data_IF_712978240389
#
_entry.id   IF_712978240389
#
_cell.length_a   1.000
_cell.length_b   1.000
_cell.length_c   1.000
_cell.angle_alpha   90.00
_cell.angle_beta   90.00
_cell.angle_gamma   90.00
#
_symmetry.space_group_name_H-M   'P 1'
#
loop_
_entity.id
_entity.type
_entity.pdbx_description
1 polymer ?
#
# COMPACT_ATOMS: atom_id res chain seq x y z
N UNK A 1 60.95 39.60 14.58
CA UNK A 1 61.25 40.35 13.46
C UNK A 1 59.85 40.59 12.71
N UNK A 2 59.24 41.43 12.84
CA UNK A 2 58.01 41.56 12.83
C UNK A 2 57.28 41.83 10.85
N UNK A 3 56.92 40.90 10.17
CA UNK A 3 55.86 41.60 8.65
C UNK A 3 54.79 41.02 8.41
N UNK A 4 53.42 41.28 8.01
CA UNK A 4 52.83 41.73 7.37
C UNK A 4 51.25 40.02 7.36
N UNK A 5 50.44 41.02 8.29
CA UNK A 5 49.02 40.87 8.12
C UNK A 5 48.82 41.20 6.34
N UNK A 6 48.18 40.07 5.92
CA UNK A 6 47.24 40.47 4.49
C UNK A 6 45.99 39.68 5.21
N UNK A 7 45.13 40.51 5.59
CA UNK A 7 43.48 40.39 5.07
C UNK A 7 43.33 40.45 3.76
N UNK A 8 42.67 39.25 3.45
CA UNK A 8 42.13 38.66 2.54
C UNK A 8 40.62 38.10 3.17
N UNK A 9 39.95 39.18 2.56
CA UNK A 9 38.41 39.09 2.64
C UNK A 9 38.06 38.41 1.08
N UNK A 10 37.55 36.94 1.48
CA UNK A 10 37.26 36.18 0.48
C UNK A 10 35.95 35.44 1.25
N UNK A 11 34.74 36.40 1.28
CA UNK A 11 33.75 35.78 1.69
C UNK A 11 33.10 34.83 0.35
N UNK A 12 33.24 33.78 0.83
CA UNK A 12 33.45 32.83 -0.55
C UNK A 12 31.74 32.61 -1.21
N UNK A 13 31.23 33.01 -2.10
CA UNK A 13 30.22 33.04 -2.82
C UNK A 13 29.36 31.42 -3.25
N UNK A 14 30.07 30.83 -1.72
CA UNK A 14 29.07 28.95 -2.31
C UNK A 14 28.36 28.54 -1.59
N UNK A 15 27.59 29.60 -1.10
CA UNK A 15 26.17 29.52 0.40
C UNK A 15 24.90 28.75 -1.42
N UNK A 16 24.41 27.71 -0.86
CA UNK A 16 22.98 27.48 -1.78
C UNK A 16 22.05 29.29 -1.58
N UNK A 17 21.94 29.23 -0.38
CA UNK A 17 21.34 30.88 0.15
C UNK A 17 21.86 31.98 -0.82
N UNK A 18 23.02 32.26 -1.54
CA UNK A 18 23.67 32.84 -2.30
C UNK A 18 23.19 32.63 -4.20
N UNK A 19 23.55 31.47 -4.12
CA UNK A 19 23.21 31.08 -5.64
C UNK A 19 21.73 31.48 -5.77
N UNK A 20 20.92 31.31 -4.95
CA UNK A 20 19.53 31.73 -5.12
C UNK A 20 19.66 33.34 -5.18
N UNK A 21 19.88 34.29 -4.73
CA UNK A 21 20.17 35.27 -4.50
C UNK A 21 20.93 36.12 -5.71
N UNK A 22 21.75 35.32 -6.71
CA UNK A 22 22.62 35.18 -7.79
C UNK A 22 21.57 35.56 -9.23
N UNK A 23 20.71 33.94 -9.10
CA UNK A 23 19.87 34.00 -10.04
C UNK A 23 18.99 34.70 -10.18
N UNK A 24 18.24 35.68 -9.61
CA UNK A 24 17.13 37.19 -9.60
C UNK A 24 18.45 38.35 -9.94
N UNK A 25 19.69 37.99 -10.36
CA UNK A 25 20.19 38.98 -10.78
C UNK A 25 20.84 38.69 -12.54
N UNK A 26 20.52 37.60 -12.56
CA UNK A 26 21.70 37.38 -13.75
C UNK A 26 20.90 36.91 -15.57
N UNK A 27 19.54 37.22 -15.21
CA UNK A 27 18.62 37.03 -16.46
C UNK A 27 18.31 38.33 -17.10
N UNK A 28 19.03 38.58 -17.67
CA UNK A 28 19.57 39.69 -18.63
C UNK A 28 20.11 39.52 -19.74
N UNK A 29 19.98 37.76 -20.46
CA UNK A 29 21.20 37.86 -21.40
C UNK A 29 20.77 38.67 -22.82
N UNK A 30 21.89 39.10 -23.48
CA UNK A 30 21.17 39.77 -25.07
C UNK A 30 20.83 38.47 -25.88
N UNK A 31 19.81 38.84 -26.79
CA UNK A 31 19.68 37.94 -28.20
C UNK A 31 19.40 38.96 -29.27
N UNK A 32 19.80 38.70 -30.24
CA UNK A 32 20.11 39.76 -31.40
C UNK A 32 18.68 40.51 -32.06
N UNK A 33 18.81 41.96 -32.70
CA UNK A 33 17.97 42.68 -33.03
C UNK A 33 17.37 41.90 -34.42
N UNK A 34 16.48 41.68 -34.67
CA UNK A 34 15.53 41.71 -35.73
C UNK A 34 14.83 42.48 -36.08
N UNK A 35 14.65 43.19 -37.15
CA UNK A 35 13.93 44.26 -37.06
C UNK A 35 12.53 44.34 -37.40
N UNK A 36 11.38 44.96 -36.69
CA UNK A 36 10.13 45.64 -37.75
C UNK A 36 9.59 46.01 -36.53
N UNK A 37 8.82 47.25 -37.59
CA UNK A 37 8.28 48.49 -36.61
C UNK A 37 7.21 48.38 -35.78
N UNK A 38 7.20 49.33 -34.74
CA UNK A 38 6.35 50.19 -34.12
C UNK A 38 5.13 49.99 -33.37
N UNK A 39 5.25 49.35 -31.55
CA UNK A 39 3.84 49.91 -30.71
C UNK A 39 4.79 50.52 -29.82
N UNK A 40 4.07 52.08 -29.52
CA UNK A 40 4.86 52.57 -28.11
C UNK A 40 4.29 52.17 -27.34
N UNK A 41 4.98 51.19 -26.68
CA UNK A 41 4.17 50.83 -25.07
C UNK A 41 4.74 51.45 -23.85
N UNK A 42 4.33 52.22 -23.18
CA UNK A 42 4.92 52.89 -21.99
C UNK A 42 5.46 52.02 -21.12
N UNK A 43 6.69 51.88 -21.08
CA UNK A 43 7.52 50.97 -20.01
C UNK A 43 7.32 51.70 -18.64
N UNK A 44 6.64 50.95 -17.56
CA UNK A 44 6.20 51.27 -15.96
C UNK A 44 8.10 50.86 -15.67
N UNK A 45 8.95 51.52 -15.63
CA UNK A 45 10.11 51.72 -14.78
C UNK A 45 9.81 50.89 -13.79
N UNK A 46 10.91 50.30 -13.52
CA UNK A 46 11.74 49.51 -12.30
C UNK A 46 11.18 50.41 -11.02
N UNK A 47 10.14 49.13 -10.59
CA UNK A 47 10.08 49.26 -8.98
C UNK A 47 11.34 48.24 -8.11
N UNK A 48 11.70 49.09 -7.70
CA UNK A 48 13.46 48.48 -6.90
C UNK A 48 12.71 47.52 -5.94
N UNK A 49 13.57 46.22 -6.39
CA UNK A 49 13.69 45.29 -5.33
C UNK A 49 14.13 45.24 -4.10
N UNK A 50 13.72 46.15 -3.46
CA UNK A 50 14.11 46.75 -1.59
C UNK A 50 13.24 46.42 -0.73
N UNK A 51 12.32 45.38 -1.10
CA UNK A 51 11.95 44.98 -0.13
C UNK A 51 11.07 43.24 0.07
N UNK A 52 12.11 42.52 -0.67
CA UNK A 52 11.46 41.19 -0.52
C UNK A 52 11.07 40.38 1.07
N UNK A 53 12.52 40.84 1.55
CA UNK A 53 12.91 40.36 2.85
C UNK A 53 11.73 41.45 3.88
N UNK A 54 10.70 42.19 3.61
CA UNK A 54 9.70 42.49 4.57
C UNK A 54 8.13 42.04 4.47
N UNK A 55 8.18 41.26 3.22
CA UNK A 55 6.68 40.90 3.01
C UNK A 55 6.12 39.89 3.92
N UNK A 56 4.88 40.31 4.54
CA UNK A 56 4.79 39.08 5.54
C UNK A 56 4.37 37.47 5.02
N UNK A 57 4.70 36.70 6.11
CA UNK A 57 4.70 35.16 5.23
C UNK A 57 3.19 34.84 4.04
N UNK A 58 3.18 33.81 3.45
CA UNK A 58 2.36 33.74 2.50
C UNK A 58 1.18 32.64 3.54
N UNK A 59 0.12 32.17 3.41
CA UNK A 59 -0.58 30.64 4.10
C UNK A 59 0.10 29.69 3.77
N UNK A 60 0.78 29.25 3.04
CA UNK A 60 1.41 28.32 2.74
C UNK A 60 2.68 28.31 3.32
N UNK A 61 3.33 29.07 3.61
CA UNK A 61 4.91 29.76 4.08
C UNK A 61 4.23 29.26 5.58
N UNK A 62 3.34 30.02 6.52
CA UNK A 62 2.80 29.88 7.74
C UNK A 62 2.55 28.48 8.03
N UNK A 63 1.42 27.72 7.00
CA UNK A 63 1.64 26.39 7.43
C UNK A 63 2.88 25.25 7.74
N UNK A 64 3.97 25.39 6.69
CA UNK A 64 5.12 24.76 6.63
C UNK A 64 5.67 25.03 7.61
N UNK A 65 5.77 26.05 7.96
CA UNK A 65 6.82 26.97 9.42
C UNK A 65 6.13 26.11 10.61
N UNK A 66 4.78 26.10 10.57
CA UNK A 66 3.99 25.63 11.84
C UNK A 66 4.55 24.28 12.17
N UNK A 67 4.30 23.08 11.03
CA UNK A 67 4.75 22.08 11.15
C UNK A 67 5.81 21.43 11.10
N UNK A 68 6.77 22.21 10.71
CA UNK A 68 8.34 22.08 10.92
C UNK A 68 8.78 22.08 12.12
N UNK A 69 8.15 23.37 13.34
CA UNK A 69 8.12 23.99 14.22
C UNK A 69 7.39 22.92 15.57
N UNK A 70 6.64 21.90 15.18
CA UNK A 70 5.61 21.48 15.39
C UNK A 70 6.53 20.00 16.39
N UNK A 71 7.92 19.36 15.67
CA UNK A 71 8.56 18.66 16.40
C UNK A 71 9.85 19.31 15.93
N UNK A 72 10.73 18.97 17.42
CA UNK A 72 11.98 18.95 17.29
C UNK A 72 13.06 18.41 16.04
N UNK A 73 13.47 19.10 15.46
CA UNK A 73 14.15 18.64 14.07
C UNK A 73 15.05 17.62 14.33
N UNK A 74 15.30 16.51 14.30
CA UNK A 74 16.56 15.41 14.37
C UNK A 74 17.17 16.22 13.40
N UNK A 75 19.37 15.95 13.45
CA UNK A 75 19.95 15.65 12.48
C UNK A 75 20.95 14.46 13.56
N UNK A 76 21.71 13.90 12.20
CA UNK A 76 22.93 13.63 12.61
C UNK A 76 24.39 14.29 12.53
N UNK A 77 25.31 14.78 13.73
CA UNK A 77 25.53 15.35 13.95
C UNK A 77 27.23 14.93 13.21
N UNK A 78 28.35 16.65 13.21
CA UNK A 78 29.44 15.84 12.32
C UNK A 78 30.36 17.10 13.02
N UNK A 79 31.45 17.07 13.27
CA UNK A 79 32.61 17.63 13.92
C UNK A 79 32.53 19.22 12.98
N UNK A 80 32.44 18.49 11.53
CA UNK A 80 32.79 19.91 10.88
C UNK A 80 31.60 20.91 10.78
N UNK A 81 30.63 20.69 11.52
CA UNK A 81 29.39 21.80 11.76
C UNK A 81 29.56 23.03 12.70
N UNK A 82 30.62 22.99 13.33
CA UNK A 82 30.88 23.75 14.58
C UNK A 82 31.81 24.45 14.32
N UNK A 83 32.72 23.73 13.01
CA UNK A 83 33.44 25.12 12.77
C UNK A 83 33.15 26.71 11.71
N UNK A 84 34.03 27.78 11.79
CA UNK A 84 33.25 29.13 12.06
C UNK A 84 33.21 29.32 10.11
N UNK A 85 33.72 28.35 9.28
CA UNK A 85 33.57 28.32 8.13
C UNK A 85 32.50 27.28 7.77
N UNK A 86 31.99 26.52 8.43
CA UNK A 86 31.48 25.47 7.73
C UNK A 86 30.20 25.29 6.75
N UNK A 87 29.61 26.44 6.75
CA UNK A 87 28.80 26.48 5.80
C UNK A 87 29.77 26.69 4.12
N UNK A 88 30.63 27.35 4.05
CA UNK A 88 31.47 27.23 3.06
C UNK A 88 32.11 26.40 2.75
N UNK A 89 32.33 25.29 4.15
CA UNK A 89 32.97 23.98 3.23
C UNK A 89 32.64 23.27 3.21
N UNK A 90 31.17 22.97 3.97
CA UNK A 90 30.03 21.67 3.33
C UNK A 90 29.64 21.67 2.01
N UNK A 91 28.87 23.35 1.66
CA UNK A 91 28.71 23.53 0.06
C UNK A 91 29.74 24.27 -0.73
N UNK A 92 31.10 23.92 -0.26
CA UNK A 92 31.52 24.04 -1.45
C UNK A 92 32.96 22.91 -1.75
N UNK A 93 32.21 21.66 -0.90
CA UNK A 93 32.22 20.54 -1.55
C UNK A 93 31.93 19.80 -2.86
N UNK A 94 32.01 18.94 -3.77
CA UNK A 94 31.77 18.47 -5.27
C UNK A 94 30.53 18.65 -5.16
N UNK A 95 29.74 19.50 -6.38
CA UNK A 95 28.76 18.92 -6.62
C UNK A 95 28.16 17.95 -7.28
N UNK A 96 27.41 16.96 -6.88
CA UNK A 96 27.03 15.90 -7.01
C UNK A 96 25.55 15.39 -8.12
N UNK A 97 25.77 15.13 -9.38
CA UNK A 97 24.83 15.32 -10.17
C UNK A 97 23.48 14.86 -9.38
N UNK A 98 22.49 15.30 -10.16
CA UNK A 98 20.89 14.86 -10.07
C UNK A 98 20.72 13.54 -10.94
N UNK A 99 19.91 12.31 -10.23
CA UNK A 99 19.43 11.20 -11.18
C UNK A 99 18.57 11.84 -12.17
N UNK A 100 18.75 11.20 -13.29
CA UNK A 100 17.72 11.30 -13.69
C UNK A 100 16.36 10.51 -13.66
N UNK A 101 15.21 10.38 -12.83
CA UNK A 101 14.04 9.96 -13.04
C UNK A 101 12.75 10.03 -13.85
N UNK A 102 12.70 10.67 -15.06
CA UNK A 102 12.36 10.27 -15.78
C UNK A 102 11.59 9.00 -16.26
N UNK A 103 12.33 7.78 -16.67
CA UNK A 103 12.04 6.54 -16.08
C UNK A 103 11.07 6.10 -15.34
N UNK A 104 10.95 6.40 -13.98
CA UNK A 104 10.43 6.10 -13.12
C UNK A 104 8.36 6.03 -12.94
N UNK A 105 8.60 7.56 -13.44
CA UNK A 105 6.91 7.84 -13.97
C UNK A 105 5.93 6.73 -14.58
N UNK A 106 6.55 6.81 -16.12
CA UNK A 106 5.57 6.15 -16.78
C UNK A 106 5.59 4.37 -16.57
N UNK A 107 6.78 3.90 -15.93
CA UNK A 107 6.26 2.33 -14.75
C UNK A 107 5.48 2.42 -13.77
N UNK A 108 5.22 3.91 -13.14
CA UNK A 108 4.44 3.85 -12.33
C UNK A 108 2.72 3.94 -12.65
N UNK A 109 2.81 4.93 -14.06
CA UNK A 109 1.26 5.11 -14.97
C UNK A 109 1.04 3.75 -15.46
N UNK A 110 2.26 3.44 -16.33
CA UNK A 110 1.53 1.57 -16.49
C UNK A 110 0.90 0.90 -15.78
N UNK A 111 1.04 0.78 -14.17
CA UNK A 111 0.67 -0.02 -13.51
C UNK A 111 -0.84 0.44 -12.96
N UNK A 112 -1.47 1.92 -13.12
CA UNK A 112 -2.60 2.19 -12.64
C UNK A 112 -3.42 1.78 -14.19
N UNK A 113 -4.38 1.67 -14.13
CA UNK A 113 -4.86 1.62 -15.96
C UNK A 113 -5.66 2.49 -15.95
N UNK A 114 -4.89 3.63 -16.88
CA UNK A 114 -5.72 5.04 -17.50
C UNK A 114 -5.49 4.65 -18.50
N UNK A 115 -6.40 4.52 -19.51
CA UNK A 115 -6.69 4.74 -21.50
C UNK A 115 -6.31 6.12 -21.35
N UNK A 116 -4.74 6.21 -22.00
CA UNK A 116 -4.54 6.85 -23.09
C UNK A 116 -2.81 7.40 -23.20
N UNK A 117 -2.30 6.94 -23.84
CA UNK A 117 -0.74 7.09 -24.59
C UNK A 117 0.40 6.76 -23.51
N UNK A 118 0.73 5.31 -23.82
CA UNK A 118 1.86 4.52 -24.06
C UNK A 118 2.58 5.46 -24.16
N UNK A 119 4.00 6.51 -23.53
CA UNK A 119 5.08 7.00 -23.72
C UNK A 119 6.00 6.13 -23.19
N UNK A 120 6.81 5.62 -24.41
CA UNK A 120 7.75 4.42 -24.03
C UNK A 120 8.90 5.19 -23.13
N UNK A 121 9.13 4.17 -22.12
CA UNK A 121 10.01 5.09 -21.00
C UNK A 121 11.53 5.21 -21.36
N UNK A 122 12.32 6.65 -21.50
CA UNK A 122 13.73 6.61 -21.86
C UNK A 122 14.55 5.93 -21.00
N UNK A 123 15.35 4.92 -21.56
CA UNK A 123 16.08 4.50 -20.54
C UNK A 123 17.08 5.48 -19.96
N UNK A 124 16.54 5.86 -18.93
CA UNK A 124 17.34 6.87 -17.99
C UNK A 124 18.87 6.20 -17.37
N UNK A 125 19.95 7.42 -17.57
CA UNK A 125 21.01 6.88 -17.30
C UNK A 125 20.72 7.07 -15.10
N UNK A 126 21.12 5.55 -14.40
CA UNK A 126 20.95 5.77 -13.16
C UNK A 126 22.58 5.88 -13.05
N UNK A 127 22.41 6.79 -12.47
CA UNK A 127 23.19 7.32 -11.73
C UNK A 127 23.71 6.59 -10.06
N UNK A 128 24.83 5.98 -10.17
CA UNK A 128 24.80 5.12 -9.20
C UNK A 128 25.96 6.10 -8.61
N UNK A 129 25.92 6.35 -7.50
CA UNK A 129 26.61 7.12 -6.27
C UNK A 129 27.62 6.71 -5.60
N UNK A 130 28.70 7.12 -5.76
CA UNK A 130 29.84 6.34 -4.57
C UNK A 130 29.77 6.97 -3.25
N UNK A 131 30.86 6.23 -2.49
CA UNK A 131 30.81 6.13 -0.93
C UNK A 131 30.95 7.46 -0.57
N UNK A 132 31.47 8.43 -1.53
CA UNK A 132 32.22 9.45 -0.77
C UNK A 132 30.96 10.55 -1.25
N UNK A 133 30.08 10.43 -2.86
CA UNK A 133 29.15 11.35 -3.38
C UNK A 133 28.19 10.97 -2.20
N UNK A 134 27.53 10.00 -1.58
CA UNK A 134 27.10 9.96 -0.55
C UNK A 134 27.05 10.94 0.57
N UNK A 135 28.45 10.44 1.37
CA UNK A 135 28.74 11.37 2.40
C UNK A 135 28.39 12.51 2.21
N UNK A 136 29.09 13.01 1.07
CA UNK A 136 28.98 14.88 0.58
C UNK A 136 27.23 15.55 0.45
N UNK A 137 26.40 14.42 0.03
CA UNK A 137 24.94 14.60 -0.32
C UNK A 137 24.03 14.47 1.65
N UNK A 138 24.72 13.66 2.22
CA UNK A 138 24.03 13.16 3.45
C UNK A 138 24.72 14.83 4.76
N UNK A 139 26.11 15.40 4.39
CA UNK A 139 26.78 15.84 5.11
C UNK A 139 25.98 17.48 4.69
N UNK A 140 25.74 17.78 3.42
CA UNK A 140 24.80 19.11 2.67
C UNK A 140 23.39 18.77 3.82
N UNK A 141 22.79 17.80 3.85
CA UNK A 141 21.65 17.47 4.18
C UNK A 141 21.63 17.72 5.75
N UNK A 142 22.40 17.31 6.65
CA UNK A 142 22.29 17.44 8.13
C UNK A 142 23.08 18.82 8.13
N UNK A 143 23.51 19.74 7.64
CA UNK A 143 24.17 20.47 7.90
C UNK A 143 23.10 21.90 7.53
N UNK A 144 22.01 21.56 6.70
CA UNK A 144 20.91 22.61 6.75
C UNK A 144 19.80 21.98 8.21
N UNK A 145 19.59 21.22 8.17
CA UNK A 145 19.18 20.31 9.70
C UNK A 145 19.58 21.08 10.96
N UNK A 146 21.03 20.97 11.20
CA UNK A 146 21.42 21.38 12.00
C UNK A 146 21.34 23.12 12.77
N UNK A 147 21.43 23.67 11.34
CA UNK A 147 20.80 25.08 11.27
C UNK A 147 19.78 25.12 11.78
N UNK A 148 18.67 24.14 10.88
CA UNK A 148 17.28 25.19 11.32
C UNK A 148 16.91 24.30 13.40
N UNK A 149 18.16 23.68 13.45
CA UNK A 149 17.87 22.85 14.99
C UNK A 149 18.24 24.17 16.10
N UNK A 150 19.61 24.42 15.39
CA UNK A 150 20.09 25.97 16.00
C UNK A 150 19.22 27.07 16.34
N UNK A 151 18.01 27.45 15.24
CA UNK A 151 17.26 28.00 15.31
C UNK A 151 16.18 28.01 16.23
N UNK A 152 15.55 26.62 16.07
CA UNK A 152 14.57 26.31 16.50
C UNK A 152 15.12 26.15 18.57
N UNK A 153 16.33 25.91 18.60
CA UNK A 153 16.85 25.80 20.37
C UNK A 153 17.06 27.53 20.36
N UNK A 154 17.59 28.44 20.11
CA UNK A 154 17.60 30.14 19.83
C UNK A 154 16.16 30.05 20.24
N UNK A 155 15.15 29.98 19.91
CA UNK A 155 13.48 30.50 19.48
C UNK A 155 13.30 29.95 21.35
N UNK A 156 13.81 29.21 22.00
CA UNK A 156 12.97 28.25 23.25
C UNK A 156 11.60 28.65 23.52
N UNK A 157 10.35 28.30 22.46
CA UNK A 157 9.37 28.13 22.34
C UNK A 157 8.69 29.46 22.20
N UNK A 158 9.29 30.30 21.89
CA UNK A 158 9.20 31.72 21.29
C UNK A 158 8.32 31.70 20.12
N UNK A 159 7.34 32.83 19.56
CA UNK A 159 7.03 33.06 18.35
C UNK A 159 8.41 33.51 17.51
N UNK A 160 8.68 32.69 16.15
CA UNK A 160 9.93 33.32 15.71
C UNK A 160 9.59 34.14 15.31
N UNK A 161 10.78 35.26 15.17
CA UNK A 161 10.54 37.01 14.09
C UNK A 161 10.94 36.25 12.86
N UNK A 162 10.10 37.47 11.96
CA UNK A 162 9.82 37.28 10.40
C UNK A 162 11.38 36.95 9.86
N UNK A 163 12.55 37.71 10.41
CA UNK A 163 13.97 36.91 9.87
C UNK A 163 14.37 35.21 10.00
N UNK A 164 13.86 35.11 11.10
CA UNK A 164 14.16 33.62 11.95
C UNK A 164 13.30 32.89 11.25
N UNK A 165 12.15 32.94 11.10
CA UNK A 165 10.98 32.46 10.28
C UNK A 165 11.21 32.27 8.38
N UNK A 166 12.03 33.26 8.01
CA UNK A 166 12.12 32.97 6.53
C UNK A 166 13.54 31.89 6.52
N UNK A 167 14.55 32.20 7.20
CA UNK A 167 16.09 31.22 7.79
C UNK A 167 14.97 29.87 7.84
N UNK A 168 15.00 29.59 8.52
CA UNK A 168 14.23 28.36 8.72
C UNK A 168 13.47 28.02 7.34
N UNK A 169 12.26 28.72 6.99
CA UNK A 169 11.95 28.00 5.51
C UNK A 169 13.01 27.92 4.53
N UNK A 170 13.77 28.64 4.23
CA UNK A 170 15.09 28.47 3.68
C UNK A 170 15.64 27.61 3.59
N UNK A 171 16.34 27.01 4.41
CA UNK A 171 17.34 25.55 4.90
C UNK A 171 16.11 24.10 4.96
N UNK A 172 15.55 24.83 5.13
CA UNK A 172 13.86 23.66 5.02
C UNK A 172 13.99 23.36 3.53
N UNK A 173 14.06 24.62 2.66
CA UNK A 173 14.00 24.09 1.48
C UNK A 173 14.81 23.45 0.85
N UNK A 174 16.28 23.37 1.31
CA UNK A 174 17.93 23.24 1.02
C UNK A 174 17.54 21.85 1.23
N UNK A 175 17.19 21.74 2.31
CA UNK A 175 17.40 19.94 3.02
C UNK A 175 16.14 19.27 2.78
N UNK A 176 15.18 19.41 2.50
CA UNK A 176 14.21 19.10 1.24
C UNK A 176 14.63 17.95 0.13
N UNK A 177 15.60 19.84 -0.69
CA UNK A 177 16.02 19.08 -1.90
C UNK A 177 16.79 18.45 -1.93
N UNK A 178 17.85 18.25 -1.03
CA UNK A 178 18.96 16.94 -0.91
C UNK A 178 18.05 15.90 -0.58
N UNK A 179 17.40 15.66 0.62
CA UNK A 179 16.23 14.78 0.75
C UNK A 179 15.88 13.53 -0.53
N UNK A 180 15.13 14.70 -0.95
CA UNK A 180 14.63 14.44 -2.63
C UNK A 180 15.69 13.74 -3.42
N UNK A 181 16.52 14.27 -3.66
CA UNK A 181 17.97 13.81 -4.21
C UNK A 181 18.61 12.52 -4.20
N UNK A 182 18.57 12.60 -2.60
CA UNK A 182 19.01 11.02 -2.10
C UNK A 182 18.12 9.64 -1.99
N UNK A 183 16.41 10.59 -2.20
CA UNK A 183 16.06 9.56 -2.22
C UNK A 183 15.75 9.06 -3.91
N UNK A 184 15.30 9.76 -5.14
CA UNK A 184 15.54 9.57 -6.53
C UNK A 184 16.48 8.98 -6.54
N UNK A 185 18.03 9.18 -5.99
CA UNK A 185 19.16 8.05 -6.74
C UNK A 185 19.13 6.65 -6.22
N UNK A 186 18.62 6.49 -5.59
CA UNK A 186 17.54 5.06 -4.52
C UNK A 186 16.44 4.48 -4.78
N UNK A 187 15.70 5.24 -6.20
CA UNK A 187 14.45 4.73 -6.27
C UNK A 187 14.63 3.08 -6.78
N UNK A 188 16.16 2.75 -7.48
CA UNK A 188 15.90 2.02 -8.30
C UNK A 188 16.36 0.81 -7.69
N UNK A 189 16.62 1.14 -5.93
CA UNK A 189 16.79 0.30 -5.83
C UNK A 189 15.66 -0.80 -4.75
N UNK A 190 14.27 -0.11 -4.35
CA UNK A 190 13.19 0.19 -4.45
C UNK A 190 12.12 -0.97 -5.17
N UNK A 191 12.87 -0.94 -6.66
CA UNK A 191 11.97 -1.40 -7.36
C UNK A 191 12.39 -2.80 -7.59
N UNK A 192 14.34 -2.92 -7.79
CA UNK A 192 14.82 -4.25 -7.54
C UNK A 192 14.36 -5.53 -6.96
N UNK A 193 14.47 -4.55 -5.25
CA UNK A 193 13.88 -5.14 -3.86
C UNK A 193 12.81 -5.91 -4.24
N UNK A 194 11.58 -5.06 -4.36
CA UNK A 194 10.14 -5.26 -4.85
C UNK A 194 9.79 -6.31 -5.65
N UNK A 195 10.76 -6.39 -7.25
CA UNK A 195 10.54 -7.50 -7.78
C UNK A 195 10.89 -9.19 -7.66
N UNK A 196 11.59 -8.93 -6.31
CA UNK A 196 12.29 -10.13 -5.84
C UNK A 196 11.53 -10.75 -5.27
N UNK A 197 10.35 -10.10 -4.66
CA UNK A 197 9.31 -10.63 -3.57
C UNK A 197 8.40 -11.08 -4.63
N UNK A 198 8.05 -12.35 -4.71
CA UNK A 198 7.14 -12.65 -5.12
C UNK A 198 5.56 -12.67 -4.56
N UNK A 199 4.52 -11.35 -4.88
CA UNK A 199 3.61 -10.98 -4.45
C UNK A 199 2.25 -11.49 -5.37
N UNK A 200 1.66 -11.83 -4.89
CA UNK A 200 0.01 -11.83 -5.92
C UNK A 200 -0.40 -10.83 -6.73
N UNK A 201 -0.69 -11.01 -7.81
CA UNK A 201 -1.30 -9.79 -8.66
C UNK A 201 -2.10 -8.79 -7.56
N UNK A 202 -1.98 -7.74 -8.29
CA UNK A 202 -2.33 -6.39 -7.81
C UNK A 202 -1.62 -5.41 -6.40
N UNK A 203 -0.63 -5.98 -6.01
CA UNK A 203 -0.72 -5.38 -4.78
C UNK A 203 1.11 -4.82 -5.16
N UNK A 204 1.85 -4.68 -6.59
CA UNK A 204 2.82 -4.09 -6.77
C UNK A 204 2.81 -2.65 -6.46
N UNK A 205 2.20 -2.08 -6.81
CA UNK A 205 1.97 -0.51 -6.58
C UNK A 205 1.86 -0.06 -5.38
N UNK A 206 1.48 -0.99 -4.52
CA UNK A 206 1.48 -0.51 -3.07
C UNK A 206 2.67 -1.14 -2.39
N UNK A 207 3.07 -2.34 -2.48
CA UNK A 207 4.59 -2.56 -2.23
C UNK A 207 5.68 -1.55 -2.50
N UNK A 208 6.16 -0.85 -3.48
CA UNK A 208 6.61 0.34 -4.40
C UNK A 208 6.47 1.51 -3.25
N UNK A 209 4.99 1.70 -2.93
CA UNK A 209 5.18 2.65 -2.45
C UNK A 209 5.09 2.66 -0.89
N UNK A 210 4.69 1.76 -0.08
CA UNK A 210 5.27 1.17 1.62
C UNK A 210 7.28 0.98 1.55
N UNK A 211 7.88 0.71 0.33
CA UNK A 211 9.00 0.61 0.01
C UNK A 211 9.69 2.05 0.03
N UNK A 212 8.97 3.12 -0.80
CA UNK A 212 9.59 4.14 -1.26
C UNK A 212 9.52 5.22 0.42
N UNK A 213 8.26 4.69 1.41
CA UNK A 213 8.06 5.06 2.55
C UNK A 213 9.18 4.92 3.38
N UNK A 214 9.81 3.70 3.57
CA UNK A 214 10.45 3.47 3.91
C UNK A 214 11.96 3.56 3.39
N UNK A 215 12.43 4.08 2.54
CA UNK A 215 13.27 4.45 1.64
C UNK A 215 13.54 5.85 2.31
N UNK A 216 12.76 6.75 2.51
CA UNK A 216 12.49 8.04 3.35
C UNK A 216 12.62 8.37 4.58
N UNK A 217 12.35 7.48 5.28
CA UNK A 217 11.94 7.09 6.48
C UNK A 217 13.73 6.96 6.74
N UNK A 218 14.48 6.05 5.98
CA UNK A 218 15.70 5.84 6.21
C UNK A 218 17.02 6.78 5.39
N UNK A 219 16.49 7.55 4.81
CA UNK A 219 17.03 8.66 4.40
C UNK A 219 17.47 9.77 5.54
N UNK A 220 16.25 10.17 6.47
CA UNK A 220 16.24 10.87 7.41
C UNK A 220 17.39 10.50 8.70
N UNK A 221 17.24 9.19 8.81
CA UNK A 221 18.39 8.49 10.19
C UNK A 221 19.41 8.00 9.53
N UNK A 222 19.85 7.81 8.68
CA UNK A 222 21.16 7.23 7.96
C UNK A 222 22.17 8.03 8.59
N UNK A 223 23.09 7.22 9.29
CA UNK A 223 24.50 8.32 9.87
C UNK A 223 25.63 7.37 8.64
N UNK A 224 25.83 8.72 8.23
CA UNK A 224 27.27 8.54 6.61
C UNK A 224 28.54 8.29 7.56
N UNK A 225 28.38 8.56 9.11
CA UNK A 225 30.10 8.46 9.63
C UNK A 225 30.23 6.91 10.39
N UNK A 226 29.62 6.36 9.77
CA UNK A 226 29.53 4.82 10.71
C UNK A 226 30.17 3.95 9.25
N UNK A 227 30.80 4.67 8.19
CA UNK A 227 31.71 3.56 6.91
C UNK A 227 30.47 3.04 6.57
N UNK A 228 29.38 2.62 6.64
CA UNK A 228 28.73 1.93 5.73
C UNK A 228 27.99 2.90 4.81
N UNK A 229 27.66 1.41 3.47
CA UNK A 229 26.57 2.09 2.22
C UNK A 229 25.29 2.56 2.95
N UNK A 230 24.71 3.79 1.92
CA UNK A 230 23.29 3.39 2.17
C UNK A 230 22.49 2.41 2.01
N UNK A 231 22.82 2.33 0.96
CA UNK A 231 21.66 1.08 0.17
C UNK A 231 21.87 0.04 1.11
N UNK A 232 22.90 -0.53 2.17
CA UNK A 232 22.91 -1.49 2.90
C UNK A 232 21.93 -1.23 4.44
N UNK A 233 22.24 0.00 4.63
CA UNK A 233 20.64 0.27 6.00
C UNK A 233 19.57 0.58 4.84
N UNK A 234 19.29 0.98 4.05
CA UNK A 234 18.13 1.19 3.37
C UNK A 234 17.42 -0.38 3.02
N UNK A 235 18.20 -0.81 2.44
CA UNK A 235 17.83 -2.29 1.98
C UNK A 235 17.28 -3.10 3.51
N UNK A 236 17.57 -3.15 4.39
CA UNK A 236 16.83 -3.92 6.38
C UNK A 236 15.55 -2.98 6.12
N UNK A 237 15.43 -1.90 5.96
CA UNK A 237 14.65 -1.11 6.14
C UNK A 237 13.02 -1.12 5.40
N UNK A 238 13.51 -1.29 3.92
CA UNK A 238 12.51 -1.85 2.89
C UNK A 238 12.11 -3.16 3.31
N UNK A 239 13.30 -3.77 3.21
CA UNK A 239 12.49 -5.12 3.51
C UNK A 239 12.06 -5.63 4.75
N UNK A 240 12.00 -5.12 5.86
CA UNK A 240 11.25 -5.22 7.17
C UNK A 240 9.96 -4.21 7.14
N UNK A 241 9.83 -3.28 5.61
CA UNK A 241 8.19 -2.64 5.19
C UNK A 241 7.91 -3.42 4.77
N UNK A 242 8.72 -4.06 3.79
CA UNK A 242 7.73 -5.35 2.81
C UNK A 242 6.85 -6.33 3.64
N UNK A 243 7.70 -6.79 4.48
CA UNK A 243 7.09 -7.92 5.59
C UNK A 243 5.73 -7.35 6.32
N UNK A 244 6.27 -6.13 7.23
CA UNK A 244 4.92 -5.46 7.40
C UNK A 244 3.59 -5.50 6.70
N UNK A 245 3.73 -4.76 5.66
CA UNK A 245 3.35 -4.82 4.39
C UNK A 245 2.56 -6.07 3.96
N UNK A 246 3.11 -7.06 3.64
CA UNK A 246 2.48 -8.28 3.66
C UNK A 246 1.78 -8.75 4.66
N UNK A 247 2.47 -8.60 5.73
CA UNK A 247 1.12 -8.91 6.98
C UNK A 247 -0.12 -8.38 7.48
N UNK A 248 -0.16 -7.38 7.16
CA UNK A 248 -0.99 -6.74 7.17
C UNK A 248 -2.12 -6.68 6.06
N UNK A 249 -1.82 -6.47 5.26
CA UNK A 249 -2.42 -7.11 3.98
C UNK A 249 -3.34 -8.35 4.24
N UNK A 250 -2.61 -9.64 4.29
CA UNK A 250 -3.23 -10.86 4.97
C UNK A 250 -4.37 -10.84 6.41
N UNK A 251 -4.04 -9.93 7.21
CA UNK A 251 -4.69 -10.02 8.30
C UNK A 251 -6.04 -8.80 7.89
N UNK A 252 -5.84 -7.59 7.08
CA UNK A 252 -6.77 -7.42 6.34
C UNK A 252 -7.64 -8.12 5.81
N UNK A 253 -6.94 -9.09 4.61
CA UNK A 253 -8.02 -10.40 3.90
C UNK A 253 -8.59 -10.89 5.03
N UNK A 254 -7.81 -11.47 6.00
CA UNK A 254 -8.43 -12.43 6.93
C UNK A 254 -9.64 -11.91 7.73
N UNK A 255 -9.82 -10.62 8.13
CA UNK A 255 -10.47 -9.60 8.59
C UNK A 255 -11.44 -9.52 7.96
N UNK A 256 -11.78 -9.19 7.00
CA UNK A 256 -12.47 -8.59 6.15
C UNK A 256 -12.37 -9.50 4.65
N UNK A 257 -12.93 -10.64 4.49
CA UNK A 257 -13.39 -11.08 3.38
C UNK A 257 -13.98 -10.11 2.03
N UNK A 258 -13.08 -9.79 1.35
CA UNK A 258 -14.16 -8.92 0.04
C UNK A 258 -14.95 -9.54 -0.33
N UNK A 259 -15.88 -8.73 -0.80
CA UNK A 259 -17.04 -9.11 -1.20
C UNK A 259 -17.10 -9.85 -2.90
N UNK A 260 -18.35 -10.40 -2.59
CA UNK A 260 -18.06 -12.12 -4.37
C UNK A 260 -16.77 -11.44 -5.13
N UNK A 261 -16.07 -12.30 -5.12
CA UNK A 261 -14.97 -12.69 -5.99
C UNK A 261 -15.25 -13.40 -7.26
N UNK A 262 -16.08 -13.46 -8.38
CA UNK A 262 -16.31 -14.58 -9.17
C UNK A 262 -14.82 -15.61 -9.41
N UNK A 263 -14.34 -14.91 -9.63
CA UNK A 263 -13.16 -15.69 -9.60
C UNK A 263 -12.28 -16.78 -8.85
N UNK A 264 -12.28 -16.55 -7.66
CA UNK A 264 -11.99 -16.85 -6.46
C UNK A 264 -13.06 -18.52 -5.84
N UNK A 265 -14.34 -17.44 -5.88
CA UNK A 265 -15.38 -18.44 -5.40
C UNK A 265 -15.47 -19.61 -5.87
N UNK A 266 -15.40 -20.79 -5.58
CA UNK A 266 -15.92 -21.84 -6.52
C UNK A 266 -17.75 -21.80 -6.49
N UNK A 267 -19.08 -21.66 -7.78
CA UNK A 267 -19.85 -21.82 -7.66
C UNK A 267 -20.59 -22.71 -6.51
N UNK A 268 -21.26 -22.16 -6.01
CA UNK A 268 -22.38 -23.09 -4.83
C UNK A 268 -23.59 -23.92 -5.60
N UNK A 269 -23.52 -23.65 -6.77
CA UNK A 269 -24.80 -24.25 -7.88
C UNK A 269 -24.74 -25.79 -7.98
N UNK A 270 -23.57 -26.35 -7.47
CA UNK A 270 -24.05 -27.46 -7.91
C UNK A 270 -23.83 -28.36 -6.49
N UNK A 271 -24.14 -27.52 -5.31
CA UNK A 271 -23.59 -27.89 -3.96
C UNK A 271 -26.01 -27.47 -3.51
N UNK A 272 -26.38 -26.52 -3.85
CA UNK A 272 -27.65 -25.83 -3.94
C UNK A 272 -28.21 -27.40 -4.92
N UNK A 273 -27.63 -27.03 -6.07
CA UNK A 273 -28.40 -28.56 -6.88
C UNK A 273 -28.14 -29.91 -6.26
N UNK A 274 -27.46 -29.94 -5.52
CA UNK A 274 -27.40 -31.50 -4.74
C UNK A 274 -28.18 -31.80 -3.55
N UNK A 275 -28.84 -30.25 -2.97
CA UNK A 275 -29.52 -30.00 -1.98
C UNK A 275 -30.58 -29.85 -2.36
N UNK A 276 -31.06 -29.73 -3.27
CA UNK A 276 -32.38 -29.93 -4.13
C UNK A 276 -32.76 -31.31 -4.49
N UNK A 277 -31.97 -31.80 -5.07
CA UNK A 277 -32.14 -33.02 -5.41
C UNK A 277 -32.24 -34.49 -4.29
N UNK A 278 -31.53 -33.77 -3.04
CA UNK A 278 -31.72 -34.72 -2.08
C UNK A 278 -33.25 -34.25 -1.58
N UNK A 279 -33.94 -32.74 -1.39
CA UNK A 279 -34.85 -32.66 -0.97
C UNK A 279 -35.99 -33.89 -1.68
N UNK A 280 -36.18 -33.82 -2.91
CA UNK A 280 -36.85 -33.91 -4.06
C UNK A 280 -36.81 -35.53 -3.76
N UNK A 281 -36.07 -36.30 -3.84
CA UNK A 281 -35.45 -37.71 -3.51
C UNK A 281 -36.38 -38.02 -2.28
N UNK A 282 -36.06 -37.04 -1.17
CA UNK A 282 -36.98 -37.51 0.34
C UNK A 282 -38.09 -37.30 0.24
N UNK A 283 -38.68 -36.65 -0.48
CA UNK A 283 -40.30 -36.21 -0.73
C UNK A 283 -40.99 -37.43 -1.53
N UNK A 284 -40.53 -37.77 -1.99
CA UNK A 284 -40.64 -38.93 -3.43
C UNK A 284 -40.90 -40.27 -2.67
N UNK A 285 -39.69 -40.73 -2.07
CA UNK A 285 -39.57 -41.67 -0.81
C UNK A 285 -41.01 -41.28 0.07
N UNK A 286 -41.39 -40.13 0.88
CA UNK A 286 -42.34 -40.12 1.66
C UNK A 286 -43.56 -40.34 0.95
N UNK A 287 -43.51 -39.86 -0.53
CA UNK A 287 -45.14 -39.77 -1.14
C UNK A 287 -45.20 -41.64 -1.43
N UNK A 288 -44.00 -42.02 -1.51
CA UNK A 288 -44.15 -44.03 -2.05
C UNK A 288 -44.44 -44.43 -0.52
N UNK A 289 -43.91 -44.19 0.28
CA UNK A 289 -44.83 -44.60 1.76
C UNK A 289 -45.80 -44.50 2.33
N UNK A 290 -46.41 -43.09 1.78
CA UNK A 290 -48.07 -42.62 2.54
C UNK A 290 -49.27 -43.27 1.80
N UNK A 291 -48.57 -43.30 0.16
CA UNK A 291 -49.72 -44.49 -0.68
C UNK A 291 -49.28 -45.63 -0.88
N UNK A 292 -48.49 -45.80 -0.19
CA UNK A 292 -47.86 -47.32 -0.03
C UNK A 292 -48.02 -48.04 -1.52
N UNK A 293 -47.39 -47.74 -2.49
CA UNK A 293 -47.35 -47.75 -3.54
C UNK A 293 -46.29 -48.93 -3.55
N UNK A 294 -45.28 -49.26 -2.66
CA UNK A 294 -44.08 -50.29 -2.81
C UNK A 294 -45.07 -51.71 -1.69
N UNK A 295 -46.31 -51.83 -1.71
CA UNK A 295 -47.09 -53.06 -1.26
C UNK A 295 -46.13 -53.31 -0.33
N UNK A 296 -45.89 -52.59 1.08
CA UNK A 296 -45.35 -52.75 1.88
C UNK A 296 -46.18 -53.54 3.21
N UNK A 297 -46.20 -54.59 3.34
CA UNK A 297 -46.35 -54.85 4.68
C UNK A 297 -46.86 -53.95 6.16
N UNK A 298 -47.94 -54.49 6.81
CA UNK A 298 -47.93 -53.61 8.16
C UNK A 298 -47.04 -53.19 8.79
N UNK A 299 -46.44 -54.60 8.87
CA UNK A 299 -44.80 -54.56 9.61
C UNK A 299 -43.73 -54.17 9.09
N UNK A 300 -43.57 -54.32 8.17
CA UNK A 300 -42.68 -53.55 6.87
C UNK A 300 -42.92 -51.59 7.00
N UNK A 301 -44.09 -51.65 7.13
CA UNK A 301 -44.44 -50.20 6.98
C UNK A 301 -43.92 -49.36 8.77
N UNK A 302 -44.78 -50.51 9.49
CA UNK A 302 -44.09 -50.14 11.08
C UNK A 302 -42.61 -49.63 11.55
N UNK A 303 -42.33 -51.10 10.79
CA UNK A 303 -40.65 -50.60 10.83
C UNK A 303 -39.91 -49.56 10.23
N UNK A 304 -40.23 -49.71 9.32
CA UNK A 304 -39.77 -48.21 8.18
C UNK A 304 -39.81 -47.19 9.03
N UNK A 305 -41.22 -46.71 9.21
CA UNK A 305 -41.94 -45.16 9.68
C UNK A 305 -40.97 -45.08 11.31
N UNK A 306 -41.06 -45.84 12.26
CA UNK A 306 -40.06 -45.55 13.47
C UNK A 306 -38.49 -45.78 12.94
N UNK A 307 -38.70 -46.39 12.31
CA UNK A 307 -36.47 -45.95 12.37
C UNK A 307 -36.00 -45.15 11.82
N UNK A 308 -37.13 -44.57 10.89
CA UNK A 308 -36.54 -43.04 10.31
C UNK A 308 -37.09 -41.90 10.94
N UNK A 309 -37.87 -42.17 11.62
CA UNK A 309 -38.89 -41.00 11.98
C UNK A 309 -39.53 -40.39 10.48
N UNK A 310 -40.36 -41.19 9.80
CA UNK A 310 -40.84 -40.89 8.68
C UNK A 310 -42.67 -40.36 9.67
N UNK A 311 -43.20 -39.50 9.48
CA UNK A 311 -44.58 -39.43 9.68
C UNK A 311 -44.91 -39.01 11.30
N UNK A 312 -44.06 -39.37 11.91
CA UNK A 312 -43.94 -38.99 13.59
C UNK A 312 -43.37 -37.36 13.49
N UNK A 313 -44.45 -36.69 14.92
CA UNK A 313 -43.46 -35.35 15.01
C UNK A 313 -42.23 -34.95 15.28
N UNK A 314 -41.55 -34.29 14.59
CA UNK A 314 -40.50 -33.70 14.45
C UNK A 314 -39.51 -33.73 15.65
N UNK A 315 -40.59 -33.91 16.77
CA UNK A 315 -39.81 -34.05 18.29
C UNK A 315 -39.67 -35.68 19.08
N UNK A 316 -39.80 -36.56 17.75
CA UNK A 316 -39.45 -38.13 17.88
C UNK A 316 -38.46 -38.74 17.63
N UNK A 317 -37.50 -38.58 18.13
CA UNK A 317 -36.43 -39.31 17.14
C UNK A 317 -36.20 -40.58 16.95
N UNK A 318 -35.76 -41.17 15.59
CA UNK A 318 -35.88 -42.72 15.00
C UNK A 318 -35.24 -43.42 16.24
N UNK A 319 -36.02 -44.26 16.27
CA UNK A 319 -35.78 -45.76 16.99
C UNK A 319 -34.53 -46.72 16.57
N UNK A 320 -33.95 -47.23 17.48
CA UNK A 320 -33.12 -48.31 17.18
C UNK A 320 -33.56 -49.78 16.88
N UNK A 321 -32.75 -50.14 15.98
CA UNK A 321 -33.33 -51.62 15.83
C UNK A 321 -34.22 -52.27 16.72
N UNK A 322 -33.05 -52.30 17.56
CA UNK A 322 -33.47 -53.09 19.58
C UNK A 322 -34.76 -52.77 20.03
N UNK A 323 -34.87 -51.45 20.12
CA UNK A 323 -36.23 -50.72 20.34
C UNK A 323 -37.43 -50.83 19.61
N UNK A 324 -37.75 -50.86 17.82
CA UNK A 324 -38.12 -51.46 17.07
C UNK A 324 -38.52 -52.93 17.11
N UNK A 325 -37.49 -53.51 17.72
CA UNK A 325 -37.85 -55.05 18.25
C UNK A 325 -38.71 -55.48 18.95
N UNK A 326 -38.07 -54.69 19.94
CA UNK A 326 -39.21 -54.92 21.36
C UNK A 326 -40.62 -54.46 21.17
N UNK A 327 -41.10 -53.54 20.31
CA UNK A 327 -42.17 -53.06 19.86
C UNK A 327 -42.81 -54.00 19.41
N UNK A 328 -42.33 -54.41 17.97
CA UNK A 328 -43.00 -55.68 18.00
C UNK A 328 -42.80 -57.29 17.93
N UNK A 329 -41.89 -57.23 19.11
CA UNK A 329 -42.23 -58.86 20.08
C UNK A 329 -40.98 -59.47 18.69
N UNK A 330 -40.09 -58.79 18.03
CA UNK A 330 -39.40 -59.93 17.56
C UNK A 330 -37.80 -59.21 17.68
N UNK A 331 -36.68 -60.22 17.04
CA UNK A 331 -35.41 -59.92 17.72
C UNK A 331 -34.44 -58.96 16.45
N UNK A 332 -33.88 -58.50 17.02
CA UNK A 332 -33.06 -56.90 16.41
C UNK A 332 -32.33 -56.88 14.99
N UNK A 333 -32.08 -58.76 15.02
CA UNK A 333 -31.64 -59.33 13.28
C UNK A 333 -32.78 -59.35 12.48
N UNK A 334 -34.09 -59.92 13.39
CA UNK A 334 -34.95 -60.09 12.05
C UNK A 334 -35.83 -58.93 12.01
N UNK A 335 -35.48 -57.85 12.54
CA UNK A 335 -35.96 -55.99 12.12
C UNK A 335 -35.16 -55.86 11.36
N UNK A 336 -33.44 -55.89 11.29
CA UNK A 336 -32.80 -55.47 9.96
C UNK A 336 -33.26 -56.67 8.68
N UNK A 337 -33.61 -57.78 8.75
CA UNK A 337 -34.46 -58.06 7.60
C UNK A 337 -35.09 -57.54 6.58
N UNK A 338 -36.42 -57.73 7.78
CA UNK A 338 -37.51 -56.90 7.46
C UNK A 338 -37.03 -55.09 6.89
N UNK A 339 -36.02 -54.64 7.47
CA UNK A 339 -35.85 -53.46 7.18
C UNK A 339 -35.25 -53.35 5.71
N UNK A 340 -34.13 -54.11 5.63
CA UNK A 340 -33.96 -54.78 4.46
C UNK A 340 -34.64 -54.81 2.65
N UNK A 341 -35.02 -55.75 3.13
CA UNK A 341 -36.41 -56.34 2.54
C UNK A 341 -37.48 -55.19 2.08
N UNK A 342 -38.20 -54.02 2.61
CA UNK A 342 -38.88 -53.01 2.78
C UNK A 342 -38.07 -52.17 1.75
N UNK A 343 -36.76 -51.65 2.61
CA UNK A 343 -36.14 -50.92 1.59
C UNK A 343 -35.32 -51.42 -0.06
N UNK A 344 -35.41 -52.66 -0.10
CA UNK A 344 -35.68 -53.38 -1.85
C UNK A 344 -36.65 -53.02 -2.29
N UNK A 345 -37.88 -53.52 -1.76
CA UNK A 345 -39.28 -53.30 -2.36
C UNK A 345 -39.24 -51.21 -2.64
N UNK A 346 -39.06 -50.31 -1.75
CA UNK A 346 -39.31 -49.19 -2.20
C UNK A 346 -37.76 -48.40 -3.68
N UNK A 347 -36.55 -49.19 -3.26
CA UNK A 347 -36.14 -49.34 -4.32
C UNK A 347 -36.29 -49.58 -5.81
N UNK A 348 -37.04 -50.60 -5.87
CA UNK A 348 -37.59 -51.47 -6.85
C UNK A 348 -38.89 -50.64 -7.74
N UNK A 349 -39.59 -49.95 -6.50
CA UNK A 349 -40.13 -48.78 -7.33
C UNK A 349 -39.71 -47.53 -7.97
N UNK A 350 -38.84 -46.64 -7.26
CA UNK A 350 -37.81 -45.97 -7.71
C UNK A 350 -37.30 -46.24 -8.53
N UNK A 351 -36.93 -47.09 -9.18
CA UNK A 351 -35.61 -47.82 -10.53
C UNK A 351 -37.37 -47.76 -11.06
N UNK A 352 -38.28 -48.45 -11.13
CA UNK A 352 -39.17 -48.53 -12.26
C UNK A 352 -40.30 -47.56 -12.34
N UNK A 353 -39.68 -45.99 -12.21
CA UNK A 353 -39.70 -45.04 -13.37
C UNK A 353 -41.34 -44.72 -12.81
N UNK A 354 -42.32 -44.92 -12.25
CA UNK A 354 -43.97 -45.10 -12.81
C UNK A 354 -44.27 -43.45 -12.43
N UNK A 355 -44.47 -42.84 -13.53
CA UNK A 355 -44.93 -41.36 -13.24
C UNK A 355 -46.22 -41.02 -12.68
N UNK A 356 -45.96 -39.61 -12.11
CA UNK A 356 -47.13 -39.38 -10.91
C UNK A 356 -48.57 -39.43 -12.15
N UNK A 357 -49.06 -40.20 -12.30
CA UNK A 357 -50.74 -40.36 -13.08
C UNK A 357 -51.83 -40.14 -11.85
N UNK A 358 -51.92 -38.90 -11.10
CA UNK A 358 -53.30 -38.58 -10.56
C UNK A 358 -54.08 -37.83 -11.73
N UNK A 359 -54.19 -39.02 -12.32
CA UNK A 359 -55.79 -38.31 -13.28
C UNK A 359 -56.61 -37.85 -11.77
N UNK A 360 -57.47 -37.52 -12.39
CA UNK A 360 -58.95 -36.82 -11.39
C UNK A 360 -60.04 -38.13 -11.29
N UNK A 361 -60.13 -38.75 -10.06
CA UNK A 361 -61.52 -39.27 -9.71
C UNK A 361 -62.92 -38.83 -10.71
N UNK A 362 -63.21 -39.70 -11.88
CA UNK A 362 -64.27 -40.02 -12.31
C UNK A 362 -65.76 -39.37 -10.96
N UNK A 363 -66.09 -38.69 -10.89
CA UNK A 363 -67.12 -38.67 -10.30
C UNK A 363 -68.15 -38.86 -11.73
N UNK A 364 -69.68 -39.63 -11.15
CA UNK A 364 -70.29 -40.20 -11.95
C UNK A 364 -70.84 -40.71 -13.28
#
# INVERSE_FOLDING_TARGET
>A
MPAHRQTNSLIGRNSPLDRVRSRARTAIGKTPIRTTKGVVTRSRSGRSSRNADSRPLSRREERVLNEVLARPIDYIDSDVFRQPDAESYVYGLDEVERPDVSWYRPLMEDLIPRRGRIETPRQGKSVLLTAAQERILFLKFNYARFRMRAIQIDLDGRRPSLTMAREILRWHTVAESFREQIAETNLALVLAMAKRIRIMDGEFADLVSEGNMALMRSVDKFDCGRGFKFSTYACRAILKAFSRHGMKSTRHRQRFPTDFDPAFEKSDFLETRRAEQVADSAEEVRHIMDKNRAELSKVERTVILHRFGIGTSPQTPPLTLEQVGQMIGVTKERVRQIQNKALAKIRAVIDSGAPLNDGPLAKN
#
